data_IF_702789911678
#
_entry.id   IF_702789911678
#
_cell.length_a   1.000
_cell.length_b   1.000
_cell.length_c   1.000
_cell.angle_alpha   90.00
_cell.angle_beta   90.00
_cell.angle_gamma   90.00
#
_symmetry.space_group_name_H-M   'P 1'
#
loop_
_entity.id
_entity.type
_entity.pdbx_description
1 polymer ?
#
# COMPACT_ATOMS: atom_id res chain seq x y z
N UNK A 1 7.07 44.29 22.28
CA UNK A 1 7.19 44.32 20.67
C UNK A 1 9.12 43.46 20.90
N UNK A 2 8.48 42.12 21.38
CA UNK A 2 10.18 41.72 21.07
C UNK A 2 9.72 40.71 21.01
N UNK A 3 8.91 40.10 21.59
CA UNK A 3 9.01 38.30 21.75
C UNK A 3 8.56 37.29 20.32
N UNK A 4 8.30 38.50 19.38
CA UNK A 4 7.83 37.49 17.83
C UNK A 4 9.26 37.47 16.88
N UNK A 5 10.76 38.08 17.39
CA UNK A 5 11.39 37.91 16.57
C UNK A 5 12.30 36.75 17.14
N UNK A 6 12.60 36.62 18.54
CA UNK A 6 13.14 35.47 18.76
C UNK A 6 12.58 33.22 18.26
N UNK A 7 11.43 33.64 18.30
CA UNK A 7 10.53 32.64 16.91
C UNK A 7 11.16 32.63 16.15
N UNK A 8 11.44 33.26 15.24
CA UNK A 8 11.78 33.72 13.86
C UNK A 8 12.85 32.47 13.37
N UNK A 9 14.37 33.33 14.28
CA UNK A 9 15.63 32.65 14.64
C UNK A 9 15.87 31.19 14.47
N UNK A 10 14.99 30.58 15.44
CA UNK A 10 14.51 29.01 15.39
C UNK A 10 14.74 28.41 14.31
N UNK A 11 13.70 28.57 13.56
CA UNK A 11 13.21 27.87 12.44
C UNK A 11 13.75 27.88 11.35
N UNK A 12 14.80 28.81 11.26
CA UNK A 12 16.05 28.84 9.92
C UNK A 12 17.22 27.56 10.13
N UNK A 13 17.25 27.34 11.45
CA UNK A 13 18.35 25.82 11.41
C UNK A 13 17.75 24.91 11.16
N UNK A 14 16.28 24.32 11.18
CA UNK A 14 15.71 23.17 11.03
C UNK A 14 15.63 22.77 9.51
N UNK A 15 15.94 23.65 8.45
CA UNK A 15 16.21 23.39 7.02
C UNK A 15 17.65 22.39 6.51
N UNK A 16 18.39 21.81 7.43
CA UNK A 16 19.65 21.75 7.21
C UNK A 16 19.89 20.30 7.28
N UNK A 17 18.74 19.55 7.64
CA UNK A 17 18.60 18.22 7.87
C UNK A 17 17.75 17.28 6.92
N UNK A 18 17.28 18.04 6.05
CA UNK A 18 16.78 17.20 4.69
C UNK A 18 17.76 16.17 4.29
N UNK A 19 17.45 15.30 4.65
CA UNK A 19 18.03 13.92 4.26
C UNK A 19 17.20 14.13 2.82
N UNK A 20 17.76 14.00 1.86
CA UNK A 20 16.91 13.56 0.61
C UNK A 20 17.26 11.99 0.97
N UNK A 21 16.04 11.35 0.92
CA UNK A 21 15.20 10.20 1.25
C UNK A 21 15.50 10.17 -0.96
N UNK A 22 16.71 9.08 -0.82
CA UNK A 22 17.27 8.71 -1.94
C UNK A 22 16.56 7.48 -2.48
N UNK A 23 15.13 8.14 -2.61
CA UNK A 23 14.15 6.97 -3.65
C UNK A 23 15.43 6.55 -4.75
N UNK A 24 15.73 5.34 -3.91
CA UNK A 24 16.72 4.37 -4.71
C UNK A 24 15.52 4.06 -6.08
N UNK A 25 15.45 4.49 -6.90
CA UNK A 25 14.76 3.95 -8.09
C UNK A 25 15.01 2.31 -7.86
N UNK A 26 14.24 1.50 -7.54
CA UNK A 26 14.14 0.40 -7.23
C UNK A 26 13.48 0.41 -8.77
N UNK A 27 14.28 -0.32 -10.09
CA UNK A 27 14.39 -0.55 -11.22
C UNK A 27 12.80 -1.66 -11.15
N UNK A 28 11.99 -1.61 -11.11
CA UNK A 28 10.72 -2.12 -10.72
C UNK A 28 10.96 -3.34 -11.56
N UNK A 29 11.20 -4.29 -11.56
CA UNK A 29 11.29 -5.76 -13.03
C UNK A 29 9.86 -5.37 -13.79
N UNK A 30 9.92 -5.22 -15.06
CA UNK A 30 9.06 -5.07 -15.65
C UNK A 30 8.16 -6.35 -15.43
N UNK A 31 6.78 -6.13 -14.80
CA UNK A 31 5.88 -6.72 -14.11
C UNK A 31 5.48 -7.75 -15.61
N UNK A 32 5.15 -8.62 -15.62
CA UNK A 32 4.54 -9.37 -16.97
C UNK A 32 3.43 -8.40 -17.13
N UNK A 33 3.25 -8.71 -18.23
CA UNK A 33 2.00 -7.57 -18.62
C UNK A 33 0.65 -8.36 -17.81
N UNK A 34 0.23 -9.18 -17.75
CA UNK A 34 -0.41 -9.63 -16.72
C UNK A 34 -0.39 -9.13 -15.08
N UNK A 35 0.35 -8.65 -14.47
CA UNK A 35 0.52 -8.09 -13.27
C UNK A 35 0.26 -6.38 -13.49
N UNK A 36 0.51 -5.64 -14.47
CA UNK A 36 0.77 -4.71 -14.91
C UNK A 36 -1.41 -4.08 -14.73
N UNK A 37 -1.76 -5.29 -15.94
CA UNK A 37 -2.98 -5.23 -15.95
C UNK A 37 -4.04 -5.32 -14.78
N UNK A 38 -3.71 -6.56 -13.81
CA UNK A 38 -4.35 -6.68 -12.80
C UNK A 38 -4.84 -5.52 -11.51
N UNK A 39 -3.27 -5.25 -11.81
CA UNK A 39 -3.14 -3.88 -10.56
C UNK A 39 -3.98 -2.78 -11.29
N UNK A 40 -3.93 -2.27 -12.58
CA UNK A 40 -4.50 -1.38 -13.72
C UNK A 40 -6.13 -1.98 -12.82
N UNK A 41 -6.56 -3.29 -12.81
CA UNK A 41 -8.07 -3.59 -13.03
C UNK A 41 -8.25 -3.22 -10.86
N UNK A 42 -7.62 -3.36 -10.44
CA UNK A 42 -7.63 -3.30 -8.73
C UNK A 42 -7.24 -2.21 -8.90
N UNK A 43 -6.94 -0.73 -9.11
CA UNK A 43 -7.23 0.90 -9.22
C UNK A 43 -8.49 0.90 -9.71
N UNK A 44 -8.85 0.91 -11.02
CA UNK A 44 -10.20 0.94 -11.66
C UNK A 44 -11.57 0.49 -10.67
N UNK A 45 -11.27 -0.57 -10.29
CA UNK A 45 -11.78 -1.15 -9.09
C UNK A 45 -11.91 -0.14 -7.28
N UNK A 46 -10.56 0.08 -7.60
CA UNK A 46 -10.88 1.05 -6.59
C UNK A 46 -11.85 2.40 -6.43
N UNK A 47 -11.12 3.08 -8.26
CA UNK A 47 -11.73 4.34 -7.97
C UNK A 47 -13.57 4.06 -8.44
N UNK A 48 -13.83 3.29 -8.93
CA UNK A 48 -15.57 3.16 -9.29
C UNK A 48 -16.12 2.51 -7.91
N UNK A 49 -15.25 1.75 -7.41
CA UNK A 49 -16.25 1.29 -5.66
C UNK A 49 -15.85 2.15 -4.89
N UNK A 50 -14.57 2.20 -4.46
CA UNK A 50 -14.65 3.07 -3.41
C UNK A 50 -15.60 4.18 -3.00
N UNK A 51 -15.97 5.51 -3.96
CA UNK A 51 -17.29 6.08 -3.35
C UNK A 51 -18.42 5.49 -3.28
N UNK A 52 -18.74 4.53 -3.44
CA UNK A 52 -19.87 3.61 -3.02
C UNK A 52 -20.03 2.59 -2.28
N UNK A 53 -18.23 2.05 -1.52
CA UNK A 53 -18.41 1.44 -0.74
C UNK A 53 -17.84 1.74 0.67
N UNK A 54 -17.75 3.54 0.39
CA UNK A 54 -16.81 3.85 1.99
C UNK A 54 -16.07 2.46 2.96
N UNK A 55 -15.43 3.16 4.11
CA UNK A 55 -14.26 2.30 4.90
C UNK A 55 -15.02 0.75 5.20
N UNK A 56 -15.57 -0.27 4.42
CA UNK A 56 -15.85 -1.11 4.42
C UNK A 56 -14.42 -2.16 5.06
N UNK A 57 -13.42 -2.30 4.96
CA UNK A 57 -12.72 -2.83 4.69
C UNK A 57 -12.59 -3.16 6.29
N UNK A 58 -12.90 -4.46 6.82
CA UNK A 58 -12.56 -4.92 8.45
C UNK A 58 -11.02 -4.85 9.14
N UNK A 59 -10.44 -5.44 8.01
CA UNK A 59 -8.82 -5.56 7.93
C UNK A 59 -7.67 -4.51 7.81
N UNK A 60 -6.65 -4.54 8.42
CA UNK A 60 -5.41 -3.47 7.90
C UNK A 60 -4.39 -4.12 7.52
N UNK A 61 -3.59 -3.63 6.76
CA UNK A 61 -4.31 -2.87 5.31
C UNK A 61 -5.33 -3.44 4.78
N UNK A 62 -5.83 -2.09 3.81
CA UNK A 62 -7.40 -2.46 3.16
C UNK A 62 -6.90 -3.59 2.32
N UNK A 63 -8.13 -4.55 2.05
CA UNK A 63 -8.08 -5.06 1.43
C UNK A 63 -7.42 -4.91 -0.25
N UNK A 64 -7.74 -4.13 -0.77
CA UNK A 64 -6.82 -3.42 -2.11
C UNK A 64 -5.40 -2.88 -1.96
N UNK A 65 -5.09 -2.76 -0.97
CA UNK A 65 -3.64 -2.55 -0.96
C UNK A 65 -2.86 -3.88 -0.37
N UNK A 66 -3.66 -4.77 0.39
CA UNK A 66 -3.06 -6.13 0.55
C UNK A 66 -2.98 -6.90 -0.78
N UNK A 67 -4.82 -6.81 -2.07
CA UNK A 67 -4.01 -7.48 -2.88
C UNK A 67 -3.33 -6.59 -4.10
N UNK A 68 -2.59 -5.36 -3.41
CA UNK A 68 -1.73 -5.01 -4.55
C UNK A 68 -0.27 -5.12 -3.88
N UNK A 69 0.21 -5.51 -2.86
CA UNK A 69 1.48 -6.04 -2.21
C UNK A 69 1.63 -7.53 -2.36
N UNK A 70 0.26 -8.41 -2.45
CA UNK A 70 0.24 -9.57 -2.69
C UNK A 70 0.68 -9.84 -3.98
N UNK A 71 0.14 -9.23 -5.00
CA UNK A 71 0.17 -9.65 -6.54
C UNK A 71 1.59 -9.14 -6.47
N UNK A 72 2.36 -7.91 -5.85
CA UNK A 72 3.55 -7.61 -6.02
C UNK A 72 5.13 -8.45 -5.71
N UNK A 73 4.36 -9.22 -4.63
CA UNK A 73 5.49 -10.10 -4.19
C UNK A 73 5.24 -11.53 -4.34
N UNK A 74 3.99 -12.34 -4.73
CA UNK A 74 3.89 -13.33 -5.09
C UNK A 74 3.27 -13.57 -6.20
N UNK A 75 2.82 -12.41 -7.20
CA UNK A 75 2.75 -12.88 -8.82
C UNK A 75 1.14 -12.75 -8.50
N UNK A 76 1.42 -12.67 -9.97
CA UNK A 76 -0.36 -12.54 -11.03
C UNK A 76 -1.29 -13.86 -10.16
N UNK A 77 -0.94 -14.71 -9.84
CA UNK A 77 -2.08 -16.11 -9.78
C UNK A 77 -2.10 -15.86 -8.02
N UNK A 78 -0.85 -16.45 -7.64
CA UNK A 78 -1.17 -16.44 -5.71
C UNK A 78 -1.49 -15.54 -5.59
N UNK A 79 -1.21 -14.23 -5.81
CA UNK A 79 -1.16 -13.13 -5.05
C UNK A 79 -2.58 -12.46 -5.43
N UNK A 80 -3.24 -12.71 -6.60
CA UNK A 80 -4.92 -12.85 -6.78
C UNK A 80 -5.50 -13.93 -6.15
N UNK A 81 -5.53 -15.20 -5.64
CA UNK A 81 -5.86 -16.14 -5.07
C UNK A 81 -5.81 -15.43 -3.26
N UNK A 82 -4.62 -15.32 -2.83
CA UNK A 82 -4.80 -14.67 -1.30
C UNK A 82 -5.48 -13.53 -1.48
N UNK A 83 -5.42 -12.69 -2.44
CA UNK A 83 -6.31 -11.54 -2.02
C UNK A 83 -8.01 -11.57 -1.95
N UNK A 84 -8.25 -12.35 -3.09
CA UNK A 84 -9.56 -13.14 -3.24
C UNK A 84 -10.25 -13.62 -2.05
N UNK A 85 -9.24 -14.61 -1.51
CA UNK A 85 -9.57 -15.58 0.06
C UNK A 85 -9.60 -14.03 1.23
N UNK A 86 -8.63 -13.16 0.80
CA UNK A 86 -9.32 -11.89 2.00
C UNK A 86 -10.84 -10.81 2.05
N UNK A 87 -10.82 -11.09 0.52
CA UNK A 87 -12.02 -10.34 0.19
C UNK A 87 -13.27 -11.17 0.99
N UNK A 88 -13.20 -12.13 0.35
CA UNK A 88 -14.35 -13.18 0.49
C UNK A 88 -14.54 -13.04 2.49
N UNK A 89 -13.55 -12.95 2.82
CA UNK A 89 -13.83 -13.36 4.85
C UNK A 89 -14.04 -11.81 5.17
N UNK A 90 -14.29 -10.67 4.18
CA UNK A 90 -13.93 -9.62 4.54
C UNK A 90 -15.57 -9.15 4.77
N UNK A 91 -16.73 -9.57 5.81
CA UNK A 91 -17.66 -9.44 5.68
C UNK A 91 -18.05 -8.58 6.98
N UNK A 92 -19.08 -8.10 7.12
CA UNK A 92 -19.40 -6.95 8.38
C UNK A 92 -19.12 -7.65 9.61
N UNK A 93 -19.42 -9.28 9.62
CA UNK A 93 -19.41 -9.91 11.18
C UNK A 93 -18.03 -10.39 11.12
N UNK A 94 -17.29 -10.28 10.45
CA UNK A 94 -16.06 -10.22 10.95
C UNK A 94 -15.27 -9.78 11.78
N UNK A 95 -14.14 -10.27 12.70
CA UNK A 95 -13.71 -9.65 13.96
C UNK A 95 -12.76 -8.18 13.49
N UNK A 96 -12.32 -8.80 12.16
CA UNK A 96 -11.19 -7.41 11.81
C UNK A 96 -10.09 -7.97 12.40
N UNK A 97 -8.78 -7.22 12.31
CA UNK A 97 -7.57 -7.19 12.58
C UNK A 97 -6.73 -6.97 11.80
N UNK A 98 -5.18 -7.09 12.22
CA UNK A 98 -4.23 -6.85 11.27
C UNK A 98 -3.45 -8.72 10.59
N UNK A 99 -3.50 -8.30 8.90
CA UNK A 99 -3.22 -9.32 8.18
C UNK A 99 -2.23 -8.69 7.13
N UNK A 100 -1.41 -9.17 7.38
CA UNK A 100 -0.04 -8.42 6.44
C UNK A 100 0.42 -9.97 5.20
N UNK A 101 0.25 -9.12 4.24
CA UNK A 101 0.83 -10.49 3.03
C UNK A 101 2.30 -10.77 3.49
N UNK A 102 2.22 -12.55 4.13
CA UNK A 102 3.26 -13.25 4.08
C UNK A 102 4.51 -12.70 3.00
N UNK A 103 5.63 -12.85 3.56
CA UNK A 103 6.87 -12.85 2.73
C UNK A 103 6.62 -13.71 1.79
N UNK A 104 7.34 -13.39 0.79
CA UNK A 104 7.66 -14.44 -0.77
C UNK A 104 8.36 -15.39 -0.72
N UNK A 105 8.13 -16.58 -0.35
CA UNK A 105 8.98 -18.58 -0.28
C UNK A 105 9.61 -18.28 -1.13
N UNK A 106 10.39 -17.29 -2.23
CA UNK A 106 11.45 -17.03 -3.39
C UNK A 106 12.48 -17.96 -3.25
N UNK A 107 12.45 -18.51 -2.09
CA UNK A 107 14.17 -19.71 -1.89
C UNK A 107 13.50 -21.16 -2.44
N UNK A 108 13.20 -21.04 -4.06
CA UNK A 108 13.30 -22.11 -4.67
C UNK A 108 13.39 -22.10 -6.27
N UNK A 109 15.09 -21.77 -6.28
CA UNK A 109 15.86 -22.00 -7.62
C UNK A 109 15.45 -22.98 -8.28
#
# INVERSE_FOLDING_TARGET
MTARFAVQAAQAAALRGRRPVLHVARRRPAAPAMQTVLIALLRFYKVAVSPMLGNRCRFYPSCSDYAREAIQYHGAARGTYLAARRICRCHPFSAGGIDLVPPPTSEKR
#
